data_IF_239504494429
#
_entry.id   IF_239504494429
#
_cell.length_a   1.000
_cell.length_b   1.000
_cell.length_c   1.000
_cell.angle_alpha   90.00
_cell.angle_beta   90.00
_cell.angle_gamma   90.00
#
_symmetry.space_group_name_H-M   'P 1'
#
loop_
_entity.id
_entity.type
_entity.pdbx_description
1 polymer ?
#
# COMPACT_ATOMS: atom_id res chain seq x y z
N UNK A 1 20.19 -33.12 -25.90
CA UNK A 1 20.11 -33.96 -24.37
C UNK A 1 19.31 -34.84 -24.12
N UNK A 2 20.11 -35.78 -23.97
CA UNK A 2 19.42 -37.29 -23.72
C UNK A 2 18.64 -37.15 -22.14
N UNK A 3 17.46 -37.08 -21.97
CA UNK A 3 16.69 -37.60 -20.58
C UNK A 3 17.37 -38.24 -20.58
N UNK A 4 18.04 -38.10 -19.19
CA UNK A 4 18.64 -39.48 -18.05
C UNK A 4 16.98 -40.46 -17.26
N UNK A 5 16.93 -41.28 -17.74
CA UNK A 5 15.22 -42.06 -17.50
C UNK A 5 16.02 -42.15 -16.06
N UNK A 6 14.68 -41.04 -15.04
CA UNK A 6 14.60 -41.66 -13.87
C UNK A 6 14.36 -42.83 -13.27
N UNK A 7 14.57 -43.43 -11.80
CA UNK A 7 14.42 -45.03 -11.89
C UNK A 7 12.74 -45.07 -11.51
N UNK A 8 12.60 -43.79 -10.93
CA UNK A 8 10.80 -43.90 -11.35
C UNK A 8 9.97 -43.90 -12.38
N UNK A 9 10.39 -43.40 -13.57
CA UNK A 9 10.22 -43.71 -14.91
C UNK A 9 10.01 -45.33 -15.55
N UNK A 10 11.37 -46.16 -14.67
CA UNK A 10 11.15 -47.17 -15.22
C UNK A 10 10.59 -48.21 -14.33
N UNK A 11 10.29 -48.05 -13.25
CA UNK A 11 9.27 -48.33 -12.60
C UNK A 11 7.75 -47.97 -12.71
N UNK A 12 7.52 -47.31 -13.47
CA UNK A 12 5.97 -46.97 -13.98
C UNK A 12 5.79 -47.33 -15.54
N UNK A 13 6.69 -48.58 -16.15
CA UNK A 13 6.59 -49.46 -17.20
C UNK A 13 6.13 -49.93 -17.25
N UNK A 14 6.03 -50.92 -15.90
CA UNK A 14 5.35 -52.35 -15.93
C UNK A 14 3.80 -52.39 -15.45
N UNK A 15 3.53 -51.14 -14.93
CA UNK A 15 1.70 -51.04 -14.73
C UNK A 15 1.26 -50.48 -16.14
N UNK A 16 2.10 -49.93 -16.55
CA UNK A 16 1.70 -49.68 -18.15
C UNK A 16 1.53 -50.28 -18.98
N UNK A 17 2.91 -51.27 -19.35
CA UNK A 17 2.86 -52.54 -19.95
C UNK A 17 1.91 -53.43 -19.77
N UNK A 18 1.47 -53.63 -18.39
CA UNK A 18 0.38 -54.43 -18.24
C UNK A 18 -0.80 -54.21 -18.31
N UNK A 19 -1.42 -52.79 -18.40
CA UNK A 19 -2.94 -52.34 -18.38
C UNK A 19 -2.78 -52.36 -20.44
N UNK A 20 -1.76 -52.24 -20.85
CA UNK A 20 -1.81 -51.94 -22.63
C UNK A 20 -2.18 -53.47 -23.15
N UNK A 21 -1.33 -54.63 -22.22
CA UNK A 21 -1.51 -55.68 -23.31
C UNK A 21 -3.36 -56.48 -23.02
N UNK A 22 -3.29 -55.72 -21.35
CA UNK A 22 -5.35 -56.23 -21.39
C UNK A 22 -5.87 -55.77 -22.47
N UNK A 23 -5.65 -54.17 -23.06
CA UNK A 23 -6.61 -53.93 -24.65
C UNK A 23 -6.43 -54.88 -25.54
N UNK A 24 -5.91 -55.63 -25.75
CA UNK A 24 -6.30 -56.74 -26.46
C UNK A 24 -7.11 -57.42 -26.02
N UNK A 25 -6.93 -57.63 -25.25
CA UNK A 25 -8.66 -59.01 -24.56
C UNK A 25 -9.57 -58.33 -24.44
N UNK A 26 -9.76 -56.88 -24.15
CA UNK A 26 -10.92 -56.26 -23.93
C UNK A 26 -11.20 -55.82 -26.00
N UNK A 27 -10.70 -55.88 -26.48
CA UNK A 27 -11.25 -55.72 -28.03
C UNK A 27 -11.61 -57.21 -28.40
N UNK A 28 -11.09 -58.24 -28.44
CA UNK A 28 -11.37 -59.99 -28.19
C UNK A 28 -12.70 -60.05 -27.57
N UNK A 29 -12.95 -59.53 -26.17
CA UNK A 29 -14.17 -59.74 -25.74
C UNK A 29 -15.27 -58.80 -26.20
N UNK A 30 -15.18 -57.67 -26.67
CA UNK A 30 -15.99 -56.92 -27.52
C UNK A 30 -16.21 -57.69 -28.46
N UNK A 31 -15.62 -57.81 -29.19
CA UNK A 31 -15.85 -58.20 -30.73
C UNK A 31 -16.89 -59.77 -31.05
N UNK A 32 -16.63 -60.59 -29.67
CA UNK A 32 -17.43 -61.78 -29.40
C UNK A 32 -18.64 -61.07 -28.48
N UNK A 33 -19.29 -60.19 -28.25
CA UNK A 33 -20.38 -59.92 -28.11
C UNK A 33 -20.80 -60.13 -26.26
N UNK A 34 -19.26 -59.91 -25.99
CA UNK A 34 -19.50 -60.06 -24.67
C UNK A 34 -18.92 -58.44 -23.82
N UNK A 35 -20.10 -57.60 -23.68
CA UNK A 35 -19.34 -56.10 -23.84
C UNK A 35 -19.73 -55.54 -22.38
N UNK A 36 -20.40 -55.99 -21.22
CA UNK A 36 -19.85 -56.37 -19.92
C UNK A 36 -18.25 -56.55 -19.38
N UNK A 37 -18.26 -57.49 -20.09
CA UNK A 37 -16.50 -58.36 -19.75
C UNK A 37 -15.93 -57.54 -20.02
N UNK A 38 -16.09 -56.55 -21.45
CA UNK A 38 -14.93 -55.86 -22.12
C UNK A 38 -15.51 -54.20 -21.24
N UNK A 39 -16.41 -54.25 -20.62
CA UNK A 39 -16.48 -52.65 -19.96
C UNK A 39 -15.35 -52.95 -18.30
N UNK A 40 -15.87 -54.32 -17.99
CA UNK A 40 -15.50 -54.41 -16.75
C UNK A 40 -13.52 -54.55 -16.89
N UNK A 41 -13.11 -55.30 -17.77
CA UNK A 41 -12.11 -55.74 -18.19
C UNK A 41 -11.04 -54.37 -18.27
N UNK A 42 -11.95 -53.10 -19.26
CA UNK A 42 -11.36 -51.77 -19.63
C UNK A 42 -11.01 -50.67 -18.31
N UNK A 43 -11.95 -51.06 -17.50
CA UNK A 43 -12.16 -49.99 -15.90
C UNK A 43 -10.76 -50.81 -15.25
N UNK A 44 -10.05 -51.86 -15.60
CA UNK A 44 -9.10 -52.83 -14.86
C UNK A 44 -7.98 -52.26 -15.87
N UNK A 45 -8.25 -52.49 -16.81
CA UNK A 45 -6.63 -51.46 -17.81
C UNK A 45 -6.23 -50.15 -17.34
N UNK A 46 -7.42 -49.32 -17.51
CA UNK A 46 -7.59 -48.10 -17.00
C UNK A 46 -7.00 -47.49 -15.30
N UNK A 47 -7.35 -48.38 -14.76
CA UNK A 47 -6.73 -48.00 -13.46
C UNK A 47 -4.99 -48.48 -13.31
N UNK A 48 -4.91 -49.49 -13.83
CA UNK A 48 -3.22 -49.87 -14.35
C UNK A 48 -2.51 -48.76 -14.55
N UNK A 49 -2.93 -47.52 -15.77
CA UNK A 49 -2.51 -46.87 -16.82
C UNK A 49 -2.66 -45.51 -15.50
N UNK A 50 -3.27 -45.18 -15.00
CA UNK A 50 -3.49 -44.47 -14.00
C UNK A 50 -2.83 -44.54 -13.00
N UNK A 51 -2.18 -45.55 -12.55
CA UNK A 51 -1.57 -46.32 -11.73
C UNK A 51 -0.14 -46.28 -12.28
N UNK A 52 0.28 -46.09 -13.32
CA UNK A 52 1.56 -45.79 -14.14
C UNK A 52 1.42 -44.58 -13.61
N UNK A 53 0.77 -43.78 -14.65
CA UNK A 53 0.92 -42.25 -13.89
C UNK A 53 1.20 -41.37 -12.92
N UNK A 54 0.80 -42.04 -11.46
CA UNK A 54 0.72 -41.61 -10.14
C UNK A 54 2.51 -42.03 -10.11
N UNK A 55 2.80 -43.43 -10.29
CA UNK A 55 4.05 -43.39 -10.11
C UNK A 55 5.34 -43.00 -10.80
N UNK A 56 4.66 -42.45 -11.93
CA UNK A 56 6.05 -41.61 -12.71
C UNK A 56 6.07 -40.13 -12.32
N UNK A 57 4.93 -39.55 -12.04
CA UNK A 57 4.54 -38.51 -11.20
C UNK A 57 5.72 -37.85 -9.84
N UNK A 58 5.33 -36.99 -9.99
CA UNK A 58 6.91 -36.33 -8.88
C UNK A 58 6.19 -36.07 -7.36
N UNK A 59 6.63 -36.77 -6.45
CA UNK A 59 5.72 -36.65 -5.29
C UNK A 59 5.25 -35.06 -4.44
N UNK A 60 6.03 -33.64 -5.28
CA UNK A 60 5.55 -32.45 -5.49
C UNK A 60 3.87 -32.24 -6.09
N UNK A 61 4.11 -32.95 -7.40
CA UNK A 61 3.05 -32.86 -8.33
C UNK A 61 1.65 -33.98 -7.58
N UNK A 62 2.11 -34.78 -6.49
CA UNK A 62 0.91 -35.91 -6.58
C UNK A 62 -0.26 -34.72 -5.79
N UNK A 63 -1.74 -34.84 -6.29
CA UNK A 63 -2.84 -34.06 -5.92
C UNK A 63 -3.09 -34.53 -5.21
N UNK A 64 -3.35 -33.92 -3.93
CA UNK A 64 -4.13 -34.93 -2.45
C UNK A 64 -5.39 -35.41 -3.02
N UNK A 65 -4.40 -36.70 -2.17
CA UNK A 65 -4.85 -38.01 -3.20
C UNK A 65 -5.99 -38.51 -2.94
N UNK A 66 -6.83 -38.55 -4.06
CA UNK A 66 -7.91 -39.32 -4.53
C UNK A 66 -8.67 -38.35 -5.45
N UNK A 67 -9.01 -37.37 -6.22
CA UNK A 67 -10.00 -36.78 -7.62
C UNK A 67 -9.00 -36.54 -8.16
N UNK A 68 -7.18 -36.50 -7.99
CA UNK A 68 -6.48 -36.00 -8.99
C UNK A 68 -6.22 -36.70 -9.74
N UNK A 69 -6.31 -38.53 -9.38
CA UNK A 69 -6.30 -39.55 -10.13
C UNK A 69 -7.47 -39.82 -11.02
N UNK A 70 -8.77 -39.29 -11.09
CA UNK A 70 -9.95 -39.73 -11.65
C UNK A 70 -9.98 -39.04 -12.88
N UNK A 71 -9.53 -37.94 -12.98
CA UNK A 71 -9.05 -37.43 -14.23
C UNK A 71 -8.48 -38.59 -15.17
N UNK A 72 -7.34 -38.81 -15.12
CA UNK A 72 -6.64 -39.78 -15.56
C UNK A 72 -7.30 -41.11 -15.82
N UNK A 73 -8.12 -41.66 -15.00
CA UNK A 73 -8.86 -42.72 -14.86
C UNK A 73 -9.94 -43.08 -15.98
N UNK A 74 -10.52 -41.50 -15.83
CA UNK A 74 -12.01 -41.49 -17.00
C UNK A 74 -11.24 -41.29 -18.13
N UNK A 75 -10.18 -40.67 -18.54
CA UNK A 75 -9.86 -40.53 -19.95
C UNK A 75 -9.08 -41.71 -20.34
N UNK A 76 -8.29 -42.47 -19.48
CA UNK A 76 -8.18 -43.78 -19.96
C UNK A 76 -9.22 -44.98 -20.10
N UNK A 77 -10.30 -45.00 -19.30
CA UNK A 77 -11.42 -45.00 -19.68
C UNK A 77 -12.35 -45.15 -21.25
N UNK A 78 -12.87 -43.58 -21.12
CA UNK A 78 -13.49 -43.15 -22.18
C UNK A 78 -12.79 -43.19 -23.74
N UNK A 79 -11.13 -43.52 -23.86
CA UNK A 79 -10.82 -43.56 -25.23
C UNK A 79 -9.86 -44.72 -24.79
N UNK A 80 -9.95 -45.78 -25.00
CA UNK A 80 -9.38 -46.98 -24.80
C UNK A 80 -7.58 -47.04 -25.72
N UNK A 81 -6.79 -47.37 -25.28
CA UNK A 81 -5.27 -47.16 -25.88
C UNK A 81 -4.95 -46.14 -26.04
N UNK A 82 -5.28 -45.31 -26.69
CA UNK A 82 -5.10 -43.59 -27.13
C UNK A 82 -4.80 -42.45 -25.44
N UNK A 83 -6.01 -43.03 -24.89
CA UNK A 83 -6.24 -42.32 -22.67
C UNK A 83 -4.72 -41.90 -22.27
N UNK A 84 -4.36 -43.55 -22.29
CA UNK A 84 -3.33 -44.14 -21.65
C UNK A 84 -1.66 -43.36 -22.30
N UNK A 85 -1.70 -43.16 -22.89
CA UNK A 85 -0.49 -43.08 -23.89
C UNK A 85 -0.86 -41.89 -24.02
N UNK A 86 -1.56 -40.78 -24.35
CA UNK A 86 -1.72 -39.57 -24.68
C UNK A 86 -1.20 -38.52 -22.66
N UNK A 87 -1.81 -39.36 -21.81
CA UNK A 87 -1.43 -39.14 -20.56
C UNK A 87 0.33 -39.11 -20.20
N UNK A 88 0.80 -39.95 -20.48
CA UNK A 88 2.21 -40.38 -20.88
C UNK A 88 3.04 -40.04 -21.84
N UNK A 89 2.47 -39.30 -22.81
CA UNK A 89 3.08 -38.15 -23.52
C UNK A 89 3.23 -37.05 -23.33
N UNK A 90 1.86 -36.30 -22.56
CA UNK A 90 1.70 -35.12 -21.78
C UNK A 90 2.87 -35.11 -20.58
N UNK A 91 3.08 -36.30 -20.23
CA UNK A 91 3.95 -35.88 -19.02
C UNK A 91 5.29 -36.09 -19.84
N UNK A 92 6.18 -36.85 -20.45
CA UNK A 92 6.96 -36.62 -21.81
C UNK A 92 7.44 -35.75 -22.04
N UNK A 93 6.46 -34.42 -22.25
CA UNK A 93 6.62 -33.31 -23.01
C UNK A 93 6.38 -31.77 -22.15
N UNK A 94 6.20 -32.32 -20.75
CA UNK A 94 6.15 -31.50 -19.73
C UNK A 94 7.75 -31.16 -19.46
N UNK A 95 7.92 -30.03 -19.18
CA UNK A 95 9.13 -29.81 -18.98
C UNK A 95 9.27 -29.28 -17.51
N UNK A 96 9.41 -30.43 -16.88
CA UNK A 96 9.55 -30.32 -15.58
C UNK A 96 11.08 -29.74 -14.93
N UNK A 97 10.82 -28.48 -15.31
CA UNK A 97 12.43 -27.28 -14.67
C UNK A 97 12.06 -27.80 -13.01
N UNK A 98 12.77 -28.79 -12.39
CA UNK A 98 12.96 -28.33 -11.11
C UNK A 98 13.16 -27.06 -10.57
N UNK A 99 12.60 -26.32 -10.46
CA UNK A 99 13.32 -24.83 -9.96
C UNK A 99 14.21 -25.00 -9.06
N UNK A 100 15.25 -24.49 -9.73
CA UNK A 100 16.83 -24.43 -9.58
C UNK A 100 17.03 -24.51 -7.74
N UNK A 101 17.84 -25.43 -6.99
CA UNK A 101 18.17 -25.31 -5.86
C UNK A 101 18.98 -24.28 -5.98
N UNK A 102 18.28 -23.52 -5.21
CA UNK A 102 18.63 -22.45 -4.39
C UNK A 102 19.82 -22.92 -3.51
N UNK A 103 20.76 -23.93 -3.23
CA UNK A 103 21.67 -24.10 -2.83
C UNK A 103 23.05 -23.47 -2.56
N UNK A 104 22.33 -21.95 -3.03
CA UNK A 104 23.14 -20.69 -2.61
C UNK A 104 23.32 -20.87 -0.90
N UNK A 105 24.71 -21.17 -0.80
CA UNK A 105 25.08 -20.56 1.01
C UNK A 105 24.62 -19.10 0.43
N UNK A 106 23.78 -18.57 1.38
CA UNK A 106 23.30 -17.22 1.44
C UNK A 106 24.26 -16.51 2.43
N UNK A 107 25.57 -16.50 1.40
CA UNK A 107 26.92 -15.82 1.60
C UNK A 107 25.35 -14.09 2.33
N UNK A 108 25.56 -13.92 3.28
CA UNK A 108 25.28 -12.42 3.86
C UNK A 108 25.72 -10.94 3.32
N UNK A 109 25.50 -10.99 1.94
CA UNK A 109 25.53 -9.96 1.36
C UNK A 109 25.08 -9.13 2.03
N UNK A 110 26.15 -7.89 2.60
CA UNK A 110 25.81 -6.71 2.98
C UNK A 110 24.28 -5.94 1.73
N UNK A 111 23.31 -5.71 2.47
CA UNK A 111 22.28 -5.03 1.46
C UNK A 111 23.08 -3.78 0.52
N UNK A 112 22.53 -4.06 -0.06
CA UNK A 112 23.64 -2.34 -1.41
C UNK A 112 22.81 -1.34 -0.11
N UNK A 113 23.56 0.25 -0.51
CA UNK A 113 22.97 1.38 0.12
C UNK A 113 21.68 1.34 -0.89
N UNK A 114 20.44 1.19 0.14
CA UNK A 114 19.44 1.64 -1.39
C UNK A 114 19.79 3.44 -1.31
N UNK A 115 19.78 3.57 -2.74
CA UNK A 115 20.14 4.77 -3.02
C UNK A 115 19.32 5.98 -2.35
N UNK A 116 18.29 5.98 -1.37
CA UNK A 116 17.10 6.61 -1.39
C UNK A 116 17.48 5.92 0.31
N UNK A 117 17.87 6.11 1.55
CA UNK A 117 17.94 5.79 2.66
C UNK A 117 16.63 6.30 3.60
N UNK A 118 15.94 5.28 3.81
CA UNK A 118 14.92 5.49 4.81
C UNK A 118 14.84 5.99 6.22
N UNK A 119 16.76 6.78 6.12
CA UNK A 119 16.64 7.32 6.88
C UNK A 119 16.21 8.83 7.35
N UNK A 120 15.26 9.01 7.67
CA UNK A 120 14.35 9.50 7.71
C UNK A 120 12.98 10.28 8.45
N UNK A 121 12.50 8.32 8.16
CA UNK A 121 11.13 8.43 9.04
C UNK A 121 11.26 7.14 9.99
N UNK A 122 12.57 6.19 10.24
CA UNK A 122 13.18 5.27 11.24
C UNK A 122 13.18 5.66 12.66
N UNK A 123 12.14 7.03 12.50
CA UNK A 123 12.25 7.10 14.13
C UNK A 123 11.56 5.77 14.41
N UNK A 124 11.76 4.49 14.54
CA UNK A 124 10.97 3.54 15.20
C UNK A 124 11.38 3.66 16.83
N UNK A 125 10.23 4.76 17.20
CA UNK A 125 9.87 4.65 19.00
C UNK A 125 10.01 2.73 19.22
N UNK A 126 9.51 2.68 20.65
CA UNK A 126 9.91 0.87 20.73
C UNK A 126 8.66 0.15 20.36
N UNK A 127 8.00 0.88 19.24
CA UNK A 127 6.87 -0.57 18.82
C UNK A 127 6.77 -0.39 17.07
N UNK A 128 7.64 0.57 16.54
CA UNK A 128 8.41 0.43 15.17
C UNK A 128 8.08 0.04 13.58
N UNK A 129 6.11 0.02 13.91
CA UNK A 129 5.21 -0.23 12.86
C UNK A 129 5.50 1.34 11.91
N UNK A 130 6.19 0.82 10.52
CA UNK A 130 6.04 2.18 9.41
C UNK A 130 4.95 2.26 8.74
N UNK A 131 4.08 3.19 8.52
CA UNK A 131 2.94 3.52 7.75
C UNK A 131 2.92 2.07 6.57
N UNK A 132 3.70 2.26 5.53
CA UNK A 132 3.45 0.97 4.34
C UNK A 132 3.48 -0.12 5.50
N UNK A 133 4.49 -0.31 6.50
CA UNK A 133 3.97 -1.67 7.04
C UNK A 133 2.48 -1.94 7.58
N UNK A 134 1.98 -0.84 8.50
CA UNK A 134 0.96 -0.89 8.77
C UNK A 134 -0.14 -0.93 7.54
N UNK A 135 -0.53 -0.55 6.59
CA UNK A 135 -1.03 -0.60 5.62
C UNK A 135 -1.32 -1.73 4.45
N UNK A 136 0.23 -2.27 4.73
CA UNK A 136 0.26 -3.99 4.05
C UNK A 136 -0.19 -5.17 5.13
N UNK A 137 0.34 -4.81 6.45
CA UNK A 137 -0.60 -5.46 7.07
C UNK A 137 -1.83 -6.20 7.03
N UNK A 138 -2.97 -4.26 6.88
CA UNK A 138 -3.70 -4.10 6.88
C UNK A 138 -5.17 -5.22 5.54
N UNK A 139 -4.07 -4.87 4.41
CA UNK A 139 -4.25 -5.50 3.11
C UNK A 139 -4.21 -6.80 2.80
N UNK A 140 -3.12 -7.48 3.62
CA UNK A 140 -2.66 -8.60 3.24
C UNK A 140 -2.83 -9.82 4.33
N UNK A 141 -2.66 -9.36 5.89
CA UNK A 141 -3.33 -10.52 6.56
C UNK A 141 -4.40 -11.00 6.33
N UNK A 142 -4.36 -11.79 6.42
CA UNK A 142 -6.05 -13.09 6.89
C UNK A 142 -6.40 -13.04 8.08
N UNK A 143 -5.52 -13.19 8.75
CA UNK A 143 -6.02 -13.13 10.46
C UNK A 143 -6.01 -11.32 11.35
N UNK A 144 -7.77 -11.60 11.23
CA UNK A 144 -7.85 -10.32 11.86
C UNK A 144 -7.18 -9.66 13.01
N UNK A 145 -6.69 -10.22 14.23
CA UNK A 145 -5.61 -10.42 15.26
C UNK A 145 -4.50 -9.26 15.22
N UNK A 146 -3.73 -9.73 13.79
CA UNK A 146 -2.81 -9.37 13.56
C UNK A 146 -2.84 -8.17 12.75
N UNK A 147 -4.27 -7.45 12.07
CA UNK A 147 -4.58 -6.00 11.53
C UNK A 147 -4.88 -5.31 12.75
N UNK A 148 -5.69 -5.77 13.79
CA UNK A 148 -5.67 -5.21 15.59
C UNK A 148 -4.95 -4.86 16.04
N UNK A 149 -3.52 -5.76 16.06
CA UNK A 149 -2.17 -5.39 16.52
C UNK A 149 -1.83 -4.22 15.59
N UNK A 150 -1.58 -3.96 14.14
CA UNK A 150 -1.37 -3.20 13.28
C UNK A 150 -2.25 -1.74 13.44
N UNK A 151 -3.42 -1.84 13.76
CA UNK A 151 -3.96 -0.34 14.14
C UNK A 151 -4.04 0.20 15.60
N UNK A 152 -3.77 -1.12 16.51
CA UNK A 152 -3.45 -0.54 17.84
C UNK A 152 -1.96 0.14 17.59
N UNK A 153 -1.19 0.17 17.05
CA UNK A 153 0.44 0.20 16.45
C UNK A 153 0.23 1.89 16.22
N UNK A 154 -0.88 2.22 15.94
CA UNK A 154 -0.96 3.68 15.32
C UNK A 154 -1.18 4.79 16.40
N UNK A 155 -1.09 4.31 17.73
CA UNK A 155 -0.79 5.07 18.88
C UNK A 155 0.63 5.91 18.81
N UNK A 156 1.46 5.30 18.67
CA UNK A 156 3.44 5.16 18.38
C UNK A 156 3.61 6.03 17.45
N UNK A 157 2.62 6.50 16.20
CA UNK A 157 2.78 7.00 14.97
C UNK A 157 2.85 7.86 15.21
N UNK A 158 3.78 9.21 14.24
CA UNK A 158 2.91 10.56 14.23
C UNK A 158 1.29 11.03 13.81
N UNK A 159 0.92 11.36 14.26
CA UNK A 159 -0.70 11.99 13.94
C UNK A 159 -1.01 11.91 12.81
N UNK A 160 -0.36 12.42 11.72
CA UNK A 160 -0.71 11.93 10.25
C UNK A 160 -0.72 10.96 9.19
N UNK A 161 0.42 10.32 9.84
CA UNK A 161 0.48 8.98 9.62
C UNK A 161 -0.24 7.93 10.09
N UNK A 162 -0.66 8.06 11.38
CA UNK A 162 -1.58 7.43 12.18
C UNK A 162 -3.07 7.41 11.64
N UNK A 163 -3.60 8.72 11.21
CA UNK A 163 -4.79 9.16 10.71
C UNK A 163 -4.98 8.15 9.55
N UNK A 164 -3.88 7.89 8.50
CA UNK A 164 -3.77 7.96 7.38
C UNK A 164 -4.34 6.30 7.13
N UNK A 165 -3.37 5.68 8.41
CA UNK A 165 -3.59 3.91 8.29
C UNK A 165 -5.32 3.62 9.38
N UNK A 166 -5.21 4.29 10.12
CA UNK A 166 -6.53 4.64 10.86
C UNK A 166 -7.72 4.31 9.67
N UNK A 167 -7.80 5.49 8.63
CA UNK A 167 -8.94 5.02 7.46
C UNK A 167 -9.32 4.60 6.51
N UNK A 168 -8.12 3.34 6.28
CA UNK A 168 -7.73 2.46 5.88
C UNK A 168 -8.53 1.06 6.48
N UNK A 169 -8.51 1.22 7.83
CA UNK A 169 -8.64 0.33 8.53
C UNK A 169 -10.45 0.10 8.81
N UNK A 170 -11.09 1.67 8.56
CA UNK A 170 -12.36 1.54 8.69
C UNK A 170 -13.01 0.67 7.29
N UNK A 171 -12.08 0.71 6.56
CA UNK A 171 -12.77 -0.33 5.42
C UNK A 171 -12.67 -1.98 5.72
N UNK A 172 -12.31 -2.18 6.57
CA UNK A 172 -11.60 -3.99 7.07
C UNK A 172 -12.91 -4.89 7.05
N UNK A 173 -12.87 -5.98 6.75
CA UNK A 173 -13.85 -6.83 6.53
C UNK A 173 -14.13 -7.22 7.77
N UNK A 174 -13.28 -7.42 8.97
CA UNK A 174 -13.79 -7.71 10.29
C UNK A 174 -14.07 -6.60 11.00
N UNK A 175 -15.42 -6.16 11.72
CA UNK A 175 -15.75 -5.50 12.46
C UNK A 175 -15.11 -5.12 13.75
N UNK A 176 -14.44 -5.94 14.32
CA UNK A 176 -13.71 -5.65 15.75
C UNK A 176 -12.33 -4.46 14.85
N UNK A 177 -11.68 -4.94 14.05
CA UNK A 177 -10.95 -3.67 13.14
C UNK A 177 -11.39 -2.52 12.90
N UNK A 178 -12.69 -2.15 12.67
CA UNK A 178 -13.39 -0.97 11.91
C UNK A 178 -13.62 -0.38 13.52
N UNK A 179 -14.07 -1.23 14.25
CA UNK A 179 -14.65 -0.66 15.59
C UNK A 179 -13.39 -0.15 16.86
N UNK A 180 -12.22 -0.99 16.48
CA UNK A 180 -11.03 -0.43 16.67
C UNK A 180 -10.81 0.99 16.12
N UNK A 181 -11.00 1.22 14.78
CA UNK A 181 -10.07 2.10 14.29
C UNK A 181 -11.37 3.54 14.15
N UNK A 182 -12.99 3.05 14.00
CA UNK A 182 -13.66 4.28 14.86
C UNK A 182 -12.80 4.99 16.02
N UNK A 183 -13.26 4.00 16.98
CA UNK A 183 -12.63 4.88 18.68
C UNK A 183 -11.41 5.56 18.77
N UNK A 184 -10.18 4.78 17.97
CA UNK A 184 -9.27 5.49 17.66
C UNK A 184 -9.21 7.25 17.17
N UNK A 185 -10.10 7.15 16.58
CA UNK A 185 -10.03 8.32 15.60
C UNK A 185 -11.05 8.91 16.26
N UNK A 186 -12.12 8.86 16.80
CA UNK A 186 -13.24 9.95 17.54
C UNK A 186 -12.19 10.10 18.73
N UNK A 187 -11.07 9.48 19.34
CA UNK A 187 -10.43 9.57 20.47
C UNK A 187 -9.92 10.89 20.40
N UNK A 188 -8.87 10.88 18.71
CA UNK A 188 -8.42 11.77 18.67
C UNK A 188 -8.77 13.16 18.73
N UNK A 189 -9.96 13.34 17.42
CA UNK A 189 -11.17 13.94 17.52
C UNK A 189 -11.57 14.67 18.80
N UNK A 190 -11.83 14.26 19.69
CA UNK A 190 -12.14 14.54 21.04
C UNK A 190 -11.30 15.33 21.14
N UNK A 191 -9.95 14.55 22.08
CA UNK A 191 -8.85 14.94 22.14
C UNK A 191 -8.26 16.86 21.69
N UNK A 192 -8.17 16.33 20.28
CA UNK A 192 -8.20 18.20 19.68
C UNK A 192 -9.41 19.50 19.90
N UNK A 193 -10.67 18.47 20.25
CA UNK A 193 -11.78 19.66 20.25
C UNK A 193 -11.87 20.08 21.87
N UNK A 194 -10.93 19.24 22.66
CA UNK A 194 -11.10 19.66 24.70
C UNK A 194 -9.56 20.65 24.41
N UNK A 195 -8.86 20.29 23.71
CA UNK A 195 -7.79 21.24 23.96
C UNK A 195 -7.87 22.24 23.48
N UNK A 196 -9.08 22.57 22.20
CA UNK A 196 -9.16 24.11 21.82
C UNK A 196 -10.63 24.33 22.47
N UNK A 197 -11.38 23.90 23.20
CA UNK A 197 -12.27 24.78 24.22
C UNK A 197 -11.67 24.58 25.46
N UNK A 198 -10.57 24.20 26.35
CA UNK A 198 -9.94 24.42 27.37
C UNK A 198 -9.08 26.19 27.30
N UNK A 199 -8.18 26.14 26.06
CA UNK A 199 -7.95 27.41 25.25
C UNK A 199 -8.73 28.63 25.44
N UNK A 200 -9.80 27.71 24.66
CA UNK A 200 -10.60 29.46 24.07
C UNK A 200 -11.45 29.67 25.47
N UNK A 201 -11.78 29.17 26.60
CA UNK A 201 -12.29 29.31 27.67
C UNK A 201 -11.40 30.40 28.48
N UNK A 202 -10.16 30.15 28.31
CA UNK A 202 -8.98 30.96 29.11
C UNK A 202 -8.84 32.26 28.68
N UNK A 203 -8.83 31.85 27.19
CA UNK A 203 -8.07 33.67 26.53
C UNK A 203 -8.46 34.88 26.83
N UNK A 204 -10.28 34.73 27.62
CA UNK A 204 -10.03 36.42 28.24
C UNK A 204 -9.72 36.55 29.64
N UNK A 205 -9.37 35.87 29.86
CA UNK A 205 -8.17 35.85 31.48
C UNK A 205 -7.12 35.96 31.11
N UNK A 206 -6.32 36.07 30.13
CA UNK A 206 -4.58 36.73 29.69
C UNK A 206 -4.31 37.83 29.33
N UNK A 207 -3.10 38.22 30.36
CA UNK A 207 -2.54 39.28 29.87
C UNK A 207 -2.33 39.50 28.13
N UNK A 208 -2.32 40.77 27.74
CA UNK A 208 -2.41 41.14 26.76
C UNK A 208 -1.10 40.34 25.73
N UNK A 209 -0.07 40.47 26.68
CA UNK A 209 0.93 39.51 25.90
C UNK A 209 1.31 38.31 25.81
N UNK A 210 0.36 37.69 26.42
CA UNK A 210 0.13 35.90 26.20
C UNK A 210 -1.64 35.82 25.00
N UNK A 211 -1.75 36.87 24.84
CA UNK A 211 -3.51 36.66 24.28
C UNK A 211 -2.64 36.28 22.71
N UNK A 212 -1.39 37.00 22.04
CA UNK A 212 -1.01 36.73 21.12
C UNK A 212 -0.52 35.26 20.46
N UNK A 213 0.16 34.76 21.58
CA UNK A 213 0.55 33.42 21.49
C UNK A 213 -0.52 31.67 21.92
N UNK A 214 -1.27 32.56 22.63
CA UNK A 214 -2.77 31.90 22.43
C UNK A 214 -3.65 31.66 21.17
N UNK A 215 -3.56 32.76 20.55
CA UNK A 215 -4.27 33.00 19.57
C UNK A 215 -3.64 32.28 18.30
N UNK A 216 -2.30 32.09 18.37
CA UNK A 216 -1.24 31.15 17.22
C UNK A 216 -2.01 29.69 17.74
N UNK A 217 -1.71 29.61 19.20
CA UNK A 217 -2.33 27.72 19.36
C UNK A 217 -3.42 27.79 19.55
N UNK A 218 -4.15 28.46 19.27
CA UNK A 218 -5.35 27.95 18.17
C UNK A 218 -5.70 27.71 17.31
N UNK A 219 -5.02 28.74 16.37
CA UNK A 219 -4.97 28.67 15.13
C UNK A 219 -4.29 27.25 14.28
N UNK A 220 -3.05 27.25 15.11
CA UNK A 220 -2.91 25.63 15.12
C UNK A 220 -3.36 24.56 15.13
N UNK A 221 -4.48 24.32 15.83
CA UNK A 221 -5.48 23.34 16.74
C UNK A 221 -6.53 23.04 15.85
N UNK A 222 -7.34 24.57 15.27
CA UNK A 222 -8.50 24.38 14.25
C UNK A 222 -7.43 24.25 13.07
N UNK A 223 -6.29 24.47 12.35
CA UNK A 223 -5.79 23.97 11.48
C UNK A 223 -5.27 22.69 11.18
N UNK A 224 -4.74 22.29 12.79
CA UNK A 224 -4.90 20.36 12.60
C UNK A 224 -6.02 19.28 12.49
N UNK A 225 -7.48 19.83 13.13
CA UNK A 225 -8.30 19.02 12.81
C UNK A 225 -8.40 19.12 11.25
N UNK A 226 -7.98 19.83 9.96
CA UNK A 226 -8.57 20.30 8.98
C UNK A 226 -7.17 19.11 8.57
N UNK A 227 -6.09 19.31 8.80
CA UNK A 227 -5.41 18.93 7.96
C UNK A 227 -5.04 17.33 8.27
N UNK A 228 -5.40 16.82 9.56
CA UNK A 228 -5.65 15.63 9.75
C UNK A 228 -7.08 15.07 9.05
N UNK A 229 -7.73 16.02 8.68
CA UNK A 229 -9.04 15.62 7.88
C UNK A 229 -10.03 14.95 8.50
N UNK A 230 -9.73 15.66 10.35
CA UNK A 230 -10.98 14.79 11.18
C UNK A 230 -12.39 15.84 10.90
N UNK A 231 -12.42 17.46 10.35
CA UNK A 231 -13.52 17.50 10.18
C UNK A 231 -13.54 17.38 8.22
N UNK A 232 -15.02 17.24 8.17
CA UNK A 232 -15.46 16.82 6.57
C UNK A 232 -16.44 18.14 6.23
N UNK A 233 -16.75 18.72 5.05
CA UNK A 233 -17.87 19.15 4.63
C UNK A 233 -17.70 20.69 5.02
N UNK A 234 -19.03 20.96 5.56
CA UNK A 234 -19.12 22.40 6.18
C UNK A 234 -18.36 22.48 7.58
N UNK A 235 -18.10 21.40 8.47
CA UNK A 235 -17.39 21.74 9.30
C UNK A 235 -15.79 21.98 9.44
N UNK A 236 -15.16 21.24 8.34
CA UNK A 236 -14.03 21.44 7.78
C UNK A 236 -13.83 23.06 7.08
N UNK A 237 -14.84 23.66 7.04
CA UNK A 237 -15.08 25.01 6.70
C UNK A 237 -14.62 25.47 7.80
N UNK A 238 -15.80 25.21 8.58
CA UNK A 238 -15.63 26.06 9.92
C UNK A 238 -14.08 26.08 10.74
N UNK A 239 -13.72 24.75 10.69
CA UNK A 239 -12.06 25.02 11.15
C UNK A 239 -11.64 25.34 10.50
N UNK A 240 -11.25 25.59 9.00
CA UNK A 240 -10.77 26.67 8.21
C UNK A 240 -10.47 28.01 8.42
N UNK A 241 -11.76 28.11 8.92
CA UNK A 241 -12.51 30.06 9.23
C UNK A 241 -11.64 30.24 10.48
N UNK A 242 -11.65 29.60 11.29
CA UNK A 242 -11.74 29.56 12.74
C UNK A 242 -9.70 29.69 12.60
N UNK A 243 -9.38 28.41 12.10
CA UNK A 243 -7.75 29.11 12.36
C UNK A 243 -7.68 30.26 11.64
N UNK A 244 -8.01 30.41 10.11
CA UNK A 244 -7.45 32.07 9.75
C UNK A 244 -8.41 32.87 10.86
N UNK A 245 -9.17 33.17 11.21
CA UNK A 245 -9.62 34.19 12.32
C UNK A 245 -8.64 34.23 13.49
N UNK A 246 -8.25 33.40 13.86
CA UNK A 246 -7.17 33.11 15.08
C UNK A 246 -5.48 33.53 14.81
N UNK A 247 -5.13 33.05 13.57
CA UNK A 247 -3.88 33.56 12.88
C UNK A 247 -4.38 35.33 12.63
N UNK A 248 -4.81 35.73 12.40
CA UNK A 248 -4.58 37.06 12.12
C UNK A 248 -4.99 38.00 13.51
N UNK A 249 -5.69 37.54 13.82
CA UNK A 249 -6.13 37.83 15.80
C UNK A 249 -4.43 37.80 16.13
N UNK A 250 -3.49 36.81 16.83
CA UNK A 250 -2.34 36.55 16.85
C UNK A 250 -1.47 37.37 15.92
N UNK A 251 -1.83 37.84 14.91
CA UNK A 251 -0.50 39.09 14.10
C UNK A 251 -1.31 40.41 14.00
N UNK A 252 -2.15 40.57 14.65
CA UNK A 252 -2.63 41.95 15.48
C UNK A 252 -2.31 42.50 16.42
N UNK A 253 -2.44 41.21 17.91
CA UNK A 253 -2.17 41.62 19.00
C UNK A 253 -0.65 41.43 19.10
N UNK A 254 0.13 41.29 18.18
CA UNK A 254 1.86 40.97 17.98
C UNK A 254 2.59 42.32 18.31
N UNK A 255 3.36 42.25 19.37
CA UNK A 255 4.14 43.55 19.96
C UNK A 255 5.19 44.05 18.31
N UNK A 256 5.38 45.32 18.15
CA UNK A 256 6.24 45.50 16.86
C UNK A 256 7.53 45.02 17.40
N UNK A 257 8.05 43.97 16.63
CA UNK A 257 9.80 43.91 17.11
C UNK A 257 10.07 42.07 17.16
N UNK A 258 8.43 41.06 18.01
CA UNK A 258 8.50 40.13 18.26
C UNK A 258 8.71 38.57 17.47
N UNK A 259 9.56 39.18 16.07
CA UNK A 259 9.95 38.58 15.04
C UNK A 259 10.63 37.87 14.44
N UNK A 260 12.04 38.01 15.48
CA UNK A 260 13.15 37.87 14.94
C UNK A 260 14.41 36.90 15.86
N UNK A 261 14.00 36.25 17.02
CA UNK A 261 15.07 35.81 18.00
C UNK A 261 14.67 34.42 18.60
N UNK A 262 14.48 33.17 18.95
CA UNK A 262 14.50 31.98 19.43
C UNK A 262 13.71 32.00 20.66
N UNK A 263 12.51 31.51 20.50
CA UNK A 263 11.95 29.99 21.40
C UNK A 263 11.54 30.61 22.98
N UNK A 264 11.57 31.79 23.31
CA UNK A 264 11.29 31.45 25.11
C UNK A 264 9.54 32.12 25.12
N UNK A 265 9.35 33.27 24.53
CA UNK A 265 8.06 34.15 24.87
C UNK A 265 7.53 34.66 22.76
N UNK A 266 8.13 34.15 21.78
CA UNK A 266 8.09 34.95 20.70
C UNK A 266 6.88 34.05 19.87
N UNK A 267 5.94 35.25 19.38
CA UNK A 267 5.35 34.59 18.33
C UNK A 267 5.95 34.16 16.86
N UNK A 268 5.30 33.13 15.99
CA UNK A 268 6.31 32.50 14.79
C UNK A 268 5.36 33.50 13.56
N UNK A 269 5.72 34.85 13.44
CA UNK A 269 4.84 35.51 12.28
C UNK A 269 5.08 34.49 10.88
N UNK A 270 6.31 33.80 10.68
CA UNK A 270 6.23 33.43 9.44
C UNK A 270 5.53 32.09 9.10
N UNK A 271 5.30 31.20 10.29
CA UNK A 271 4.35 30.35 10.51
C UNK A 271 3.28 30.62 10.32
N UNK A 272 3.28 31.21 11.19
CA UNK A 272 1.45 31.74 10.68
C UNK A 272 0.75 32.56 9.64
N UNK A 273 1.98 33.41 9.10
CA UNK A 273 1.63 33.79 7.76
C UNK A 273 1.54 32.61 6.26
N UNK A 274 2.12 31.67 6.58
CA UNK A 274 2.69 30.24 6.19
C UNK A 274 1.02 29.39 6.59
N UNK A 275 0.78 29.27 7.81
CA UNK A 275 -0.61 28.42 7.92
C UNK A 275 -2.10 29.59 6.95
N UNK A 276 -1.90 31.06 7.47
CA UNK A 276 -2.91 31.39 6.34
C UNK A 276 -2.94 30.93 4.62
N UNK A 277 -1.36 30.62 4.39
CA UNK A 277 -1.72 31.01 2.72
C UNK A 277 -2.24 29.21 2.73
N UNK A 278 -1.55 28.62 3.43
CA UNK A 278 -2.19 26.92 3.15
C UNK A 278 -4.02 26.64 3.75
N UNK A 279 -4.45 27.90 5.13
CA UNK A 279 -5.68 28.02 4.94
C UNK A 279 -6.48 28.53 3.45
N UNK A 280 -6.33 29.81 2.33
CA UNK A 280 -6.55 30.31 1.83
C UNK A 280 -6.49 29.08 0.50
N UNK A 281 -5.60 28.26 0.38
CA UNK A 281 -5.44 27.49 -0.99
C UNK A 281 -6.26 26.57 -0.35
N UNK A 282 -6.94 26.04 0.55
CA UNK A 282 -7.82 25.03 1.37
C UNK A 282 -9.14 25.53 1.34
N UNK A 283 -9.44 26.46 0.98
CA UNK A 283 -11.08 27.87 0.61
C UNK A 283 -10.92 27.71 -0.51
N UNK A 284 -9.45 27.90 -1.78
CA UNK A 284 -9.84 28.07 -3.05
C UNK A 284 -9.65 29.42 -3.51
N UNK A 285 -8.81 30.86 -2.52
CA UNK A 285 -8.55 31.59 -2.46
C UNK A 285 -7.23 32.31 -2.84
N UNK A 286 -6.54 31.95 -3.92
CA UNK A 286 -5.35 31.98 -4.19
C UNK A 286 -5.10 33.26 -4.25
N UNK A 287 -5.25 34.46 -4.78
CA UNK A 287 -4.77 35.97 -4.36
C UNK A 287 -4.23 36.06 -2.64
N UNK A 288 -5.22 35.83 -1.47
CA UNK A 288 -5.12 35.03 -0.42
C UNK A 288 -3.89 34.60 -0.34
N UNK A 289 -3.74 33.44 -0.27
CA UNK A 289 -3.12 32.39 -0.84
C UNK A 289 -1.72 33.10 -0.91
N UNK A 290 -1.55 33.90 -1.98
CA UNK A 290 -0.41 34.77 -2.48
C UNK A 290 0.26 35.25 -1.65
N UNK A 291 -0.57 36.55 -1.38
CA UNK A 291 -0.45 37.72 -0.45
C UNK A 291 0.30 37.15 0.87
N UNK A 292 0.05 35.70 1.74
CA UNK A 292 0.10 35.20 2.60
C UNK A 292 1.48 34.65 2.66
N UNK A 293 1.63 33.73 1.34
CA UNK A 293 3.20 33.51 1.51
C UNK A 293 4.02 34.56 0.99
N UNK A 294 3.71 35.81 -0.10
CA UNK A 294 4.76 36.78 0.10
C UNK A 294 5.37 37.13 1.77
N UNK A 295 3.96 37.25 2.40
CA UNK A 295 4.41 37.81 3.51
C UNK A 295 5.37 36.89 4.68
N UNK A 296 5.29 35.18 4.58
CA UNK A 296 5.70 34.42 5.20
C UNK A 296 7.32 34.42 4.88
N UNK A 297 7.30 34.90 3.08
CA UNK A 297 8.73 35.46 2.72
C UNK A 297 9.18 35.93 3.50
N UNK A 298 8.74 37.35 3.39
CA UNK A 298 9.20 38.48 4.14
C UNK A 298 9.50 38.39 5.24
N UNK A 299 8.88 37.67 6.06
CA UNK A 299 9.08 36.79 7.69
C UNK A 299 10.21 36.10 7.89
N UNK A 300 11.27 35.51 6.56
CA UNK A 300 12.31 34.74 6.95
C UNK A 300 12.05 33.24 6.72
N UNK A 301 10.37 32.59 5.67
CA UNK A 301 10.48 31.28 5.43
C UNK A 301 11.49 31.13 4.22
N UNK A 302 12.15 30.23 4.85
CA UNK A 302 12.78 29.42 3.72
C UNK A 302 12.17 29.57 1.80
N UNK A 303 12.80 29.60 0.87
CA UNK A 303 12.27 29.75 -0.42
C UNK A 303 11.75 28.39 -0.88
N UNK A 304 12.38 27.38 -0.65
CA UNK A 304 12.39 25.65 -1.06
C UNK A 304 10.85 25.39 -0.36
N UNK A 305 10.57 25.95 0.94
CA UNK A 305 9.17 25.85 1.72
C UNK A 305 8.14 26.11 0.98
N UNK A 306 8.24 27.51 0.66
CA UNK A 306 6.86 28.03 -0.62
C UNK A 306 6.68 27.57 -1.83
N UNK A 307 7.55 27.29 -2.64
CA UNK A 307 7.61 27.21 -3.61
C UNK A 307 6.90 25.85 -4.02
N UNK A 308 6.24 24.78 -3.75
CA UNK A 308 5.14 23.86 -3.75
C UNK A 308 3.93 24.58 -3.79
N UNK A 309 3.59 25.53 -2.74
CA UNK A 309 2.07 26.28 -2.69
C UNK A 309 2.37 27.61 -3.54
N UNK A 310 3.59 27.98 -3.64
CA UNK A 310 3.20 29.40 -5.08
C UNK A 310 3.13 28.82 -6.47
N UNK A 311 3.28 27.29 -6.70
CA UNK A 311 3.13 26.24 -7.68
C UNK A 311 1.29 25.87 -7.93
N UNK A 312 0.91 25.87 -6.54
CA UNK A 312 -0.35 25.35 -6.26
C UNK A 312 -1.42 26.85 -6.44
N UNK A 313 -0.88 28.13 -5.87
CA UNK A 313 -0.99 29.11 -6.45
C UNK A 313 -1.57 29.25 -7.69
N UNK A 314 -0.49 28.83 -8.40
CA UNK A 314 -0.43 29.25 -9.58
C UNK A 314 -1.51 27.90 -10.90
N UNK A 315 -1.25 27.09 -10.24
CA UNK A 315 -2.56 25.91 -10.49
C UNK A 315 -4.13 26.56 -10.07
N UNK A 316 -3.69 27.14 -9.12
CA UNK A 316 -5.69 27.15 -8.78
C UNK A 316 -6.00 28.47 -9.60
N UNK A 317 -5.25 29.78 -9.78
CA UNK A 317 -4.97 31.10 -11.06
C UNK A 317 -5.15 30.55 -12.27
N UNK A 318 -5.21 29.33 -12.92
CA UNK A 318 -4.75 28.80 -14.00
C UNK A 318 -3.54 29.41 -14.86
N UNK A 319 -2.63 30.15 -13.93
CA UNK A 319 -1.32 30.18 -14.93
C UNK A 319 -0.77 29.20 -14.69
N UNK A 320 -1.16 28.27 -15.51
CA UNK A 320 0.06 27.07 -15.71
C UNK A 320 1.36 27.26 -16.56
N UNK A 321 1.90 28.15 -17.10
CA UNK A 321 3.11 28.91 -17.89
C UNK A 321 4.23 28.98 -16.54
N UNK A 322 3.57 29.37 -15.45
CA UNK A 322 4.49 29.97 -14.18
C UNK A 322 5.44 28.72 -13.60
N UNK A 323 4.30 27.64 -13.43
CA UNK A 323 4.68 26.55 -12.53
C UNK A 323 6.15 26.05 -13.30
N UNK A 324 5.98 25.56 -14.11
CA UNK A 324 7.78 25.31 -14.24
C UNK A 324 8.87 25.40 -13.90
N UNK A 325 8.76 26.62 -13.59
CA UNK A 325 9.74 27.80 -13.49
C UNK A 325 9.80 28.35 -11.89
N UNK A 326 8.68 27.95 -11.66
CA UNK A 326 8.15 27.89 -9.29
C UNK A 326 9.48 26.46 -9.34
N UNK A 327 8.63 25.20 -10.05
CA UNK A 327 9.67 24.12 -9.90
C UNK A 327 10.92 23.85 -10.08
N UNK A 328 10.88 24.57 -11.27
CA UNK A 328 12.72 24.71 -11.46
C UNK A 328 13.85 25.02 -10.05
N UNK A 329 13.45 25.71 -9.04
CA UNK A 329 13.41 26.30 -8.39
C UNK A 329 13.53 25.53 -6.81
N UNK A 330 13.39 24.73 -6.46
CA UNK A 330 13.36 23.44 -6.16
C UNK A 330 14.94 22.74 -5.69
N UNK A 331 15.34 22.68 -4.68
CA UNK A 331 16.39 22.10 -4.45
C UNK A 331 15.98 20.45 -4.29
N UNK A 332 16.49 19.56 -5.20
CA UNK A 332 16.43 18.38 -5.50
C UNK A 332 16.51 17.39 -4.64
N UNK A 333 17.84 17.79 -3.60
CA UNK A 333 18.08 16.78 -2.60
C UNK A 333 17.31 17.47 -1.51
N UNK A 334 16.79 18.22 -1.23
CA UNK A 334 16.02 17.99 0.00
C UNK A 334 14.52 17.88 -0.17
N UNK A 335 13.89 18.42 -1.36
CA UNK A 335 12.57 17.92 -0.67
C UNK A 335 12.33 17.08 -1.93
N UNK A 336 12.25 15.90 -2.01
CA UNK A 336 11.01 15.02 -2.79
C UNK A 336 9.62 14.01 -1.67
N UNK A 337 9.04 14.89 -1.37
CA UNK A 337 7.88 13.79 -1.36
C UNK A 337 7.26 13.13 -2.65
N UNK A 338 6.84 11.77 -2.53
CA UNK A 338 6.44 11.11 -3.92
C UNK A 338 5.43 11.74 -4.70
N UNK A 339 4.92 12.41 -4.20
CA UNK A 339 3.94 13.51 -4.97
C UNK A 339 4.21 14.72 -5.70
N UNK A 340 5.55 15.18 -4.95
CA UNK A 340 6.38 15.85 -6.10
C UNK A 340 6.81 15.58 -7.54
N UNK A 341 7.58 14.21 -7.26
CA UNK A 341 7.99 13.46 -8.16
C UNK A 341 7.18 13.36 -9.57
N UNK A 342 6.13 13.03 -9.20
CA UNK A 342 4.81 12.86 -10.48
C UNK A 342 4.50 14.23 -10.66
N UNK A 343 4.37 15.33 -10.10
CA UNK A 343 4.39 16.59 -10.50
C UNK A 343 5.30 17.03 -11.40
N UNK A 344 6.51 17.12 -10.97
CA UNK A 344 7.75 17.34 -11.54
C UNK A 344 8.12 16.51 -13.16
N UNK A 345 7.69 15.13 -13.18
CA UNK A 345 7.17 14.49 -13.91
C UNK A 345 6.53 15.16 -15.28
N UNK A 346 5.53 15.78 -14.62
CA UNK A 346 4.42 16.17 -15.51
C UNK A 346 4.45 16.99 -16.47
N UNK A 347 5.64 18.48 -15.36
CA UNK A 347 5.85 19.97 -15.77
C UNK A 347 6.79 19.74 -16.31
N UNK A 348 8.02 19.31 -15.71
CA UNK A 348 9.56 19.66 -16.05
C UNK A 348 10.23 18.87 -17.05
N UNK A 349 10.46 19.80 -18.36
CA UNK A 349 11.10 18.98 -19.34
C UNK A 349 12.88 17.94 -18.93
N UNK A 350 12.41 16.71 -19.47
CA UNK A 350 13.15 15.40 -18.46
C UNK A 350 12.87 15.16 -17.73
N UNK A 351 11.87 15.21 -16.43
CA UNK A 351 10.97 14.31 -15.93
C UNK A 351 10.54 13.27 -16.37
N UNK A 352 11.57 12.14 -15.80
CA UNK A 352 10.83 10.24 -16.84
C UNK A 352 9.19 10.62 -16.04
N UNK A 353 8.23 9.76 -16.13
CA UNK A 353 7.70 9.78 -15.86
C UNK A 353 7.26 8.36 -14.79
N UNK A 354 6.68 8.80 -13.71
CA UNK A 354 6.68 7.70 -12.59
C UNK A 354 6.72 6.25 -13.18
N UNK A 355 7.24 5.15 -13.06
CA UNK A 355 7.52 3.71 -13.29
C UNK A 355 6.18 3.38 -13.25
N UNK A 356 4.64 3.17 -13.87
CA UNK A 356 3.70 2.67 -13.72
C UNK A 356 3.71 1.36 -12.37
N UNK A 357 3.00 1.82 -11.96
CA UNK A 357 2.96 1.08 -10.32
C UNK A 357 2.34 -0.41 -11.03
N UNK A 358 3.05 -1.48 -11.01
CA UNK A 358 3.10 -2.45 -11.32
C UNK A 358 1.66 -3.07 -10.99
N UNK A 359 0.40 -2.93 -11.46
CA UNK A 359 -0.92 -3.04 -11.08
C UNK A 359 -1.99 -3.18 -11.77
N UNK A 360 -1.62 -1.39 -12.27
CA UNK A 360 -3.04 -1.56 -13.33
C UNK A 360 -2.70 -1.88 -14.49
N UNK A 361 -2.76 -3.60 -14.77
CA UNK A 361 -2.22 -4.02 -15.91
C UNK A 361 -3.51 -5.42 -15.61
N UNK A 362 -4.55 -5.66 -15.36
CA UNK A 362 -5.52 -6.67 -15.42
C UNK A 362 -6.32 -6.42 -14.62
N UNK A 363 -7.28 -5.66 -15.15
CA UNK A 363 -8.90 -5.96 -15.38
C UNK A 363 -9.91 -4.79 -15.72
#
# INVERSE_FOLDING_TARGET
>A
MVRRLTPRHLLSLLPLAAGLGLEGRVWALALAGRGWEAAGLQGLAAALQALALAVALHPRLRPGMAPGLLVPWLLAWAVPVLGGLGCWVVLGLLPYRAPPRLDRVVEPVEPPPLPLGAAGRAAAGPAGLSVGTALGILERAPAPEVRIRAVLATRHMEERDAVSVLRVALRDPADEVRLLAYALLERREKRLSAAIRRLAAGLEGLPPARRAAAHQRLAELHWEMAYLGLATGEVLRHYLEEARRHARLALAEAPPGAGAGRAEEGLNRAELHFLLARVALRLEEPEEAHRALVAAAAAGLPRNRLLPYLAEVAFQSRRYGLIPGILAGLDREVYRPELLVALEAQWLPGGSPPAPAAGEGAR
#
